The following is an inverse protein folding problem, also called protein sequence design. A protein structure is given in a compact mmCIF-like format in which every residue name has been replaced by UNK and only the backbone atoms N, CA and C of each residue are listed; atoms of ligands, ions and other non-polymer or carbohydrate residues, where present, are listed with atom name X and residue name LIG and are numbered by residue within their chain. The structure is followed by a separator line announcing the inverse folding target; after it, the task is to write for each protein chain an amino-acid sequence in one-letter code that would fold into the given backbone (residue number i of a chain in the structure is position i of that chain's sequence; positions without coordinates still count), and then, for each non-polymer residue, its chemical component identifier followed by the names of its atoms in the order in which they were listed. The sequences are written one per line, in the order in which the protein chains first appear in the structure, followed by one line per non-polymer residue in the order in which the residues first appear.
data_IF_218400058700
#
_entry.id   IF_218400058700
#
_cell.length_a   1.000
_cell.length_b   1.000
_cell.length_c   1.000
_cell.angle_alpha   90.00
_cell.angle_beta   90.00
_cell.angle_gamma   90.00
#
_symmetry.space_group_name_H-M   'P 1'
#
loop_
_entity.id
_entity.type
_entity.pdbx_description
1 polymer ?
#
# COMPACT_ATOMS: atom_id res chain seq x y z
N UNK A 1 12.35 3.29 10.40
CA UNK A 1 11.39 2.60 10.06
C UNK A 1 10.93 1.25 9.69
N UNK A 2 11.73 0.91 8.28
CA UNK A 2 11.80 -0.60 7.83
C UNK A 2 12.15 -1.54 8.92
N UNK A 3 13.56 -1.57 9.41
CA UNK A 3 14.01 -2.57 10.87
C UNK A 3 12.77 -2.27 11.87
N UNK A 4 11.76 -1.40 12.11
CA UNK A 4 11.17 -1.64 13.15
C UNK A 4 9.94 -2.13 12.98
N UNK A 5 9.53 -2.19 11.60
CA UNK A 5 8.44 -3.06 10.94
C UNK A 5 8.62 -4.40 10.80
N UNK A 6 10.09 -4.91 10.18
CA UNK A 6 10.50 -5.93 10.74
C UNK A 6 10.66 -6.49 12.27
N UNK A 7 10.70 -5.81 12.91
CA UNK A 7 10.61 -6.31 14.27
C UNK A 7 9.24 -6.47 14.92
N UNK A 8 8.63 -5.74 14.55
CA UNK A 8 6.74 -5.68 14.63
C UNK A 8 6.28 -7.23 13.69
N UNK A 9 7.08 -7.58 12.45
CA UNK A 9 6.21 -8.68 12.38
C UNK A 9 7.00 -10.02 12.62
N UNK A 10 8.37 -9.43 13.17
CA UNK A 10 9.04 -10.89 14.50
C UNK A 10 8.17 -11.23 15.62
N UNK A 11 7.74 -10.17 15.87
CA UNK A 11 6.36 -10.47 16.98
C UNK A 11 5.03 -11.09 16.63
N UNK A 12 4.28 -10.26 15.48
CA UNK A 12 3.35 -10.83 14.90
C UNK A 12 3.39 -12.26 13.83
N UNK A 13 4.56 -12.75 13.75
CA UNK A 13 5.11 -14.24 13.57
C UNK A 13 4.77 -15.31 14.67
N UNK A 14 4.56 -14.69 15.31
CA UNK A 14 4.29 -15.70 16.90
C UNK A 14 3.02 -16.14 16.79
N UNK A 15 1.98 -15.41 15.65
CA UNK A 15 0.58 -16.22 15.94
C UNK A 15 0.87 -16.91 15.01
N UNK A 16 -0.73 -17.35 14.52
CA UNK A 16 -0.98 -18.40 13.77
C UNK A 16 -0.72 -17.64 12.03
N UNK A 17 -0.33 -18.21 11.34
CA UNK A 17 -0.71 -17.81 9.99
C UNK A 17 -1.77 -17.38 9.28
N UNK A 18 -1.67 -16.12 8.44
CA UNK A 18 -3.08 -16.03 7.89
C UNK A 18 -3.26 -16.35 5.83
N UNK A 19 -3.33 -17.56 5.81
CA UNK A 19 -3.98 -17.60 4.28
C UNK A 19 -2.35 -18.34 4.26
N UNK A 20 -1.84 -19.45 5.19
CA UNK A 20 -0.78 -20.04 4.65
C UNK A 20 0.58 -19.80 4.64
N UNK A 21 0.48 -18.13 5.17
CA UNK A 21 2.06 -17.60 5.21
C UNK A 21 1.68 -16.67 6.84
N UNK A 22 3.28 -16.49 7.28
CA UNK A 22 3.90 -15.90 8.66
C UNK A 22 2.94 -14.14 8.48
N UNK A 23 2.27 -14.11 9.87
CA UNK A 23 1.71 -13.00 10.18
C UNK A 23 2.16 -11.53 9.57
N UNK A 24 2.15 -10.76 8.89
CA UNK A 24 2.88 -9.59 8.68
C UNK A 24 1.89 -8.32 8.77
N UNK A 25 2.42 -7.21 9.41
CA UNK A 25 1.51 -5.88 9.43
C UNK A 25 1.24 -5.50 7.26
N UNK A 26 2.03 -5.75 6.65
CA UNK A 26 1.90 -5.76 5.48
C UNK A 26 0.36 -7.15 4.79
N UNK A 27 0.85 -8.29 5.25
CA UNK A 27 -0.70 -8.93 5.16
C UNK A 27 -1.54 -8.61 5.71
N UNK A 28 -1.47 -7.79 7.19
CA UNK A 28 -3.14 -8.43 7.66
C UNK A 28 -3.75 -6.45 6.86
N UNK A 29 -2.66 -5.85 6.77
CA UNK A 29 -3.33 -4.53 5.87
C UNK A 29 -3.93 -4.93 4.66
N UNK A 30 -3.02 -5.91 4.18
CA UNK A 30 -3.35 -6.86 2.20
C UNK A 30 -4.62 -7.41 2.38
N UNK A 31 -5.14 -8.19 3.67
CA UNK A 31 -6.42 -8.69 3.52
C UNK A 31 -7.45 -7.86 3.49
N UNK A 32 -6.96 -6.93 4.46
CA UNK A 32 -8.21 -5.12 4.69
C UNK A 32 -8.43 -4.64 3.17
N UNK A 33 -7.35 -4.41 2.14
CA UNK A 33 -7.01 -3.72 0.82
C UNK A 33 -7.12 -4.55 -0.04
N UNK A 34 -7.62 -6.22 0.36
CA UNK A 34 -7.86 -6.45 -0.89
C UNK A 34 -9.12 -6.58 -1.81
N UNK A 35 -10.51 -6.14 -1.16
CA UNK A 35 -11.61 -5.68 -1.88
C UNK A 35 -11.46 -4.60 -2.60
N UNK A 36 -10.07 -3.79 -2.02
CA UNK A 36 -9.87 -2.00 -2.95
C UNK A 36 -9.05 -2.62 -3.80
N UNK A 37 -8.39 -3.50 -4.20
CA UNK A 37 -7.77 -3.95 -5.21
C UNK A 37 -8.64 -4.91 -6.21
N UNK A 38 -9.62 -5.54 -5.61
CA UNK A 38 -10.80 -6.23 -6.35
C UNK A 38 -11.43 -5.11 -7.05
N UNK A 39 -11.93 -3.62 -6.47
CA UNK A 39 -12.96 -2.78 -7.08
C UNK A 39 -11.73 -1.91 -7.56
N UNK A 40 -10.66 -2.00 -8.25
CA UNK A 40 -10.32 -1.64 -9.39
C UNK A 40 -9.99 -2.17 -10.81
N UNK A 41 -10.56 -3.67 -10.93
CA UNK A 41 -10.86 -4.26 -11.58
C UNK A 41 -10.13 -5.59 -11.72
N UNK A 42 -8.92 -5.88 -10.94
CA UNK A 42 -8.42 -7.05 -10.68
C UNK A 42 -9.48 -7.95 -10.08
N UNK A 43 -8.70 -9.34 -10.73
CA UNK A 43 -9.86 -10.56 -10.77
C UNK A 43 -9.80 -10.96 -9.19
N UNK A 44 -10.63 -10.99 -8.74
CA UNK A 44 -10.60 -11.65 -6.96
C UNK A 44 -9.21 -12.85 -6.01
N UNK A 45 -8.81 -13.78 -7.47
CA UNK A 45 -8.14 -14.46 -7.10
C UNK A 45 -6.49 -14.19 -7.06
N UNK A 46 -6.68 -12.78 -7.70
CA UNK A 46 -5.16 -12.11 -7.68
C UNK A 46 -5.54 -10.86 -6.57
N UNK A 47 -6.78 -10.49 -6.39
CA UNK A 47 -7.06 -9.43 -5.62
C UNK A 47 -5.85 -9.71 -3.99
N UNK A 48 -5.74 -10.96 -3.57
CA UNK A 48 -5.15 -10.99 -2.28
C UNK A 48 -3.57 -10.55 -3.09
N UNK A 49 -3.28 -11.29 -3.70
CA UNK A 49 -2.02 -10.71 -4.08
C UNK A 49 -1.53 -8.69 -4.11
N UNK A 50 -2.66 -8.82 -5.18
CA UNK A 50 -2.87 -6.96 -5.52
C UNK A 50 -3.08 -5.99 -3.98
N UNK A 51 -3.46 -6.90 -3.20
CA UNK A 51 -4.21 -6.11 -1.67
C UNK A 51 -2.97 -6.04 -0.74
N UNK A 52 -1.90 -7.43 -0.92
CA UNK A 52 -0.21 -7.51 -0.18
C UNK A 52 0.54 -6.36 -0.61
N UNK A 53 0.70 -6.13 -1.97
CA UNK A 53 0.97 -4.64 -2.75
C UNK A 53 0.87 -3.67 -2.14
N UNK A 54 -0.41 -3.18 -1.89
CA UNK A 54 -0.74 -2.05 -1.55
C UNK A 54 -0.77 -1.82 -0.03
N UNK A 55 -1.12 -2.92 0.90
CA UNK A 55 -0.55 -2.88 2.26
C UNK A 55 0.86 -2.96 2.44
N UNK A 56 1.38 -3.24 1.51
CA UNK A 56 3.21 -3.08 1.69
C UNK A 56 3.70 -1.92 0.96
N UNK A 57 2.93 -1.27 0.54
CA UNK A 57 3.13 0.40 -0.16
C UNK A 57 2.77 1.53 0.78
N UNK A 58 1.52 0.76 1.53
CA UNK A 58 1.03 2.07 2.77
C UNK A 58 2.13 1.86 4.12
N UNK A 59 2.75 0.68 4.31
CA UNK A 59 3.43 0.35 5.83
C UNK A 59 4.85 0.64 5.27
N UNK A 60 5.24 0.40 4.12
CA UNK A 60 6.90 0.67 3.66
C UNK A 60 7.15 1.77 2.94
N UNK A 61 6.94 1.41 2.01
CA UNK A 61 6.85 2.31 0.92
C UNK A 61 6.37 1.95 -0.70
N UNK A 62 6.57 2.73 -1.67
CA UNK A 62 5.68 1.94 -3.05
C UNK A 62 7.11 1.66 -3.89
N UNK A 63 8.26 2.00 -3.24
CA UNK A 63 9.20 1.32 -4.25
C UNK A 63 9.85 -0.22 -3.97
N UNK A 64 9.75 -0.62 -2.60
CA UNK A 64 9.77 -1.76 -1.86
C UNK A 64 8.36 -2.49 -2.43
N UNK A 65 6.97 -2.34 -2.51
CA UNK A 65 6.66 -3.11 -3.49
C UNK A 65 6.78 -3.03 -4.81
N UNK A 66 7.20 -1.96 -5.34
CA UNK A 66 7.15 -2.59 -7.06
C UNK A 66 8.89 -3.18 -6.86
N UNK A 67 9.36 -3.74 -5.93
CA UNK A 67 10.42 -4.60 -6.12
C UNK A 67 9.87 -6.16 -5.91
N UNK A 68 8.79 -5.71 -4.48
CA UNK A 68 8.03 -7.11 -4.62
C UNK A 68 7.25 -7.76 -6.07
N UNK A 69 6.62 -6.70 -6.77
CA UNK A 69 5.75 -6.73 -7.17
C UNK A 69 6.61 -7.46 -9.01
N UNK A 70 7.81 -7.37 -8.95
CA UNK A 70 9.35 -7.27 -9.90
C UNK A 70 9.46 -9.18 -9.77
N UNK A 71 9.70 -9.32 -8.34
CA UNK A 71 9.97 -11.01 -7.86
C UNK A 71 8.57 -11.57 -7.78
N UNK A 72 7.81 -11.51 -8.09
CA UNK A 72 6.18 -12.06 -8.35
C UNK A 72 6.63 -12.92 -9.54
N UNK A 73 6.53 -14.34 -9.56
CA UNK A 73 6.23 -15.11 -10.87
C UNK A 73 5.38 -14.47 -11.77
N UNK A 74 5.95 -14.66 -13.45
CA UNK A 74 4.89 -14.13 -14.30
C UNK A 74 3.33 -14.25 -14.21
N UNK A 75 3.03 -15.35 -13.76
CA UNK A 75 2.12 -16.24 -13.91
C UNK A 75 1.10 -15.62 -12.76
N UNK A 76 1.82 -14.75 -11.81
CA UNK A 76 0.74 -14.16 -10.30
C UNK A 76 0.24 -13.46 -10.52
N UNK A 77 0.24 -12.55 -12.05
CA UNK A 77 -1.07 -11.87 -11.64
C UNK A 77 -0.45 -11.15 -13.65
N UNK A 78 -1.79 -11.72 -14.08
CA UNK A 78 -2.54 -11.06 -15.58
C UNK A 78 -1.63 -9.80 -16.18
N UNK A 79 -1.44 -10.03 -17.47
CA UNK A 79 -0.61 -8.61 -17.97
C UNK A 79 -1.39 -7.21 -17.43
N UNK A 80 -3.07 -7.10 -17.59
CA UNK A 80 -4.03 -6.65 -17.37
C UNK A 80 -3.76 -5.79 -16.01
N UNK A 81 -3.85 -7.01 -14.77
CA UNK A 81 -3.31 -6.23 -13.65
C UNK A 81 -2.33 -6.04 -13.32
N UNK A 82 -1.00 -6.31 -13.78
CA UNK A 82 0.30 -6.29 -13.32
C UNK A 82 0.11 -4.27 -13.39
N UNK A 83 0.03 -4.56 -14.88
CA UNK A 83 -0.48 -2.93 -15.73
C UNK A 83 -1.46 -1.78 -14.62
N UNK A 84 -2.35 -2.60 -14.18
CA UNK A 84 -3.58 -1.89 -13.11
C UNK A 84 -2.64 -1.31 -11.82
N UNK A 85 -2.05 -2.35 -11.41
CA UNK A 85 -1.14 -2.45 -10.19
C UNK A 85 0.15 -1.13 -10.44
N UNK A 86 0.91 -1.54 -11.40
CA UNK A 86 1.72 -0.27 -12.04
C UNK A 86 1.25 1.45 -11.48
N UNK A 87 0.20 1.25 -11.99
CA UNK A 87 -0.19 2.51 -11.85
C UNK A 87 -1.15 2.45 -10.14
N UNK A 88 -2.04 1.89 -9.46
CA UNK A 88 -2.20 1.94 -8.05
C UNK A 88 -1.00 1.95 -7.39
N UNK A 89 0.10 1.24 -7.55
CA UNK A 89 1.16 1.58 -6.76
C UNK A 89 1.94 2.78 -7.03
N UNK A 90 1.61 3.47 -8.16
CA UNK A 90 2.37 5.02 -8.06
C UNK A 90 2.30 6.00 -7.32
N UNK A 91 2.69 6.12 -6.60
CA UNK A 91 2.30 7.72 -5.24
C UNK A 91 2.77 7.17 -4.16
N UNK A 92 3.33 8.45 -3.35
CA UNK A 92 4.06 8.42 -1.79
C UNK A 92 2.79 8.44 -0.51
N UNK A 93 1.60 7.58 -0.96
CA UNK A 93 0.63 7.32 0.18
C UNK A 93 1.22 6.39 1.25
N UNK A 94 2.10 6.51 2.29
CA UNK A 94 2.74 5.91 3.00
C UNK A 94 3.03 6.29 4.12
N UNK A 95 2.96 5.78 5.82
CA UNK A 95 3.48 6.54 7.19
C UNK A 95 4.53 7.00 6.72
N UNK A 96 6.01 6.44 6.06
CA UNK A 96 7.00 7.50 5.39
C UNK A 96 7.03 8.82 5.09
N UNK A 97 6.36 9.16 3.91
CA UNK A 97 5.91 10.17 3.19
C UNK A 97 5.14 11.16 4.38
N UNK A 98 4.27 10.38 5.03
CA UNK A 98 3.60 11.47 5.74
C UNK A 98 4.46 12.30 6.64
N UNK A 99 5.76 11.25 7.18
CA UNK A 99 6.34 11.86 8.42
C UNK A 99 7.40 13.16 8.12
N UNK A 100 7.83 12.95 6.16
CA UNK A 100 8.22 14.43 5.19
C UNK A 100 7.51 14.98 5.10
N UNK A 101 5.92 15.00 4.87
CA UNK A 101 4.97 16.10 4.84
C UNK A 101 4.55 16.80 5.84
N UNK A 102 4.70 16.51 7.36
CA UNK A 102 4.47 16.74 8.30
C UNK A 102 5.93 17.45 9.05
N UNK A 103 6.92 17.22 8.95
CA UNK A 103 8.57 17.64 8.90
C UNK A 103 8.41 19.32 8.20
N UNK A 104 7.96 18.86 6.60
CA UNK A 104 8.10 20.09 5.73
C UNK A 104 7.27 20.98 5.77
N UNK A 105 5.80 20.25 5.47
CA UNK A 105 4.80 21.29 6.04
C UNK A 105 4.66 22.57 7.17
N UNK A 106 5.27 21.70 8.16
CA UNK A 106 5.33 22.03 9.76
C UNK A 106 6.35 22.90 10.35
N UNK A 107 7.17 23.18 9.19
CA UNK A 107 8.39 24.06 9.24
C UNK A 107 7.78 25.34 8.58
N UNK A 108 7.46 25.00 7.21
CA UNK A 108 7.03 25.79 6.28
C UNK A 108 5.75 26.90 6.93
N UNK A 109 4.83 26.30 7.83
CA UNK A 109 3.59 26.95 8.00
C UNK A 109 3.24 26.64 9.52
N UNK A 110 4.25 26.89 10.70
CA UNK A 110 4.23 26.13 12.04
C UNK A 110 3.25 26.50 12.57
N UNK A 111 2.39 28.04 12.26
CA UNK A 111 1.00 28.01 13.16
C UNK A 111 -0.12 27.24 12.49
N UNK A 112 0.02 25.85 11.60
CA UNK A 112 -1.13 24.98 11.00
C UNK A 112 -0.56 23.58 11.47
N UNK A 113 0.61 23.61 12.31
CA UNK A 113 0.91 22.31 12.65
C UNK A 113 -0.11 21.38 13.16
N UNK A 114 -1.01 21.88 13.73
CA UNK A 114 -2.42 21.11 14.54
C UNK A 114 -2.93 20.38 13.64
N UNK A 115 -2.85 21.33 12.44
CA UNK A 115 -4.07 20.89 11.30
C UNK A 115 -3.65 19.72 10.24
N UNK A 116 -2.33 20.09 10.04
CA UNK A 116 -1.34 19.38 9.01
C UNK A 116 -1.48 17.86 9.93
N UNK A 117 -1.22 18.19 11.29
CA UNK A 117 -1.18 16.19 12.17
C UNK A 117 -2.50 16.11 12.15
N UNK A 118 -3.13 16.68 12.25
CA UNK A 118 -5.06 16.24 12.20
C UNK A 118 -5.42 15.11 11.41
N UNK A 119 -4.63 16.08 9.85
CA UNK A 119 -5.16 15.50 8.12
C UNK A 119 -4.31 14.45 8.02
N UNK A 120 -2.93 13.95 8.99
CA UNK A 120 -2.22 12.86 8.28
C UNK A 120 -2.56 11.42 8.07
N UNK A 121 -3.36 11.14 8.87
CA UNK A 121 -4.19 9.70 8.53
C UNK A 121 -5.45 9.71 7.30
N UNK A 122 -5.81 10.45 7.09
CA UNK A 122 -6.85 11.07 6.02
C UNK A 122 -6.10 11.41 4.94
N UNK A 123 -4.67 11.82 4.73
CA UNK A 123 -4.40 12.10 3.58
C UNK A 123 -3.40 10.68 2.86
N UNK A 124 -3.11 9.84 3.92
CA UNK A 124 -3.16 8.38 3.43
C UNK A 124 -4.08 7.81 2.67
N UNK A 125 -4.89 8.05 3.20
CA UNK A 125 -6.15 7.34 2.50
C UNK A 125 -6.91 7.95 1.18
N UNK A 126 -6.69 9.38 1.57
CA UNK A 126 -7.11 9.81 0.11
C UNK A 126 -6.14 9.61 -1.42
N UNK A 127 -4.71 9.84 -0.52
CA UNK A 127 -3.62 9.25 -1.66
C UNK A 127 -3.51 7.96 -2.55
N UNK A 128 -4.05 7.22 -1.40
CA UNK A 128 -4.32 5.42 -1.58
C UNK A 128 -4.99 5.18 -3.19
N UNK A 129 -6.68 6.02 -2.32
CA UNK A 129 -7.74 6.15 -3.10
C UNK A 129 -7.40 6.67 -4.70
N UNK A 130 -6.78 7.69 -4.67
CA UNK A 130 -6.58 8.75 -5.53
C UNK A 130 -5.54 7.65 -6.27
N UNK A 131 -4.49 7.20 -6.32
CA UNK A 131 -4.03 5.61 -6.88
C UNK A 131 -4.40 4.95 -7.19
N UNK A 132 -5.71 4.34 -6.51
CA UNK A 132 -6.11 2.98 -6.74
C UNK A 132 -7.41 3.49 -8.12
N UNK A 133 -7.61 4.40 -8.03
CA UNK A 133 -9.26 5.19 -9.13
C UNK A 133 -7.95 5.44 -10.36
N UNK A 134 -6.94 5.86 -10.18
CA UNK A 134 -5.87 5.76 -11.65
C UNK A 134 -5.97 4.34 -12.16
N UNK A 135 -5.73 3.75 -11.38
CA UNK A 135 -5.93 2.22 -11.77
C UNK A 135 -6.99 1.62 -11.98
N UNK A 136 -7.87 2.18 -11.77
CA UNK A 136 -9.16 1.33 -11.95
C UNK A 136 -9.36 2.03 -13.54
N UNK A 137 -9.34 3.36 -13.62
CA UNK A 137 -9.22 3.91 -14.71
C UNK A 137 -8.30 3.32 -16.15
N UNK A 138 -7.25 2.97 -15.78
CA UNK A 138 -6.79 1.63 -16.57
C UNK A 138 -7.46 0.47 -16.40
N UNK A 139 -8.10 -0.31 -15.72
CA UNK A 139 -8.53 -1.36 -15.68
C UNK A 139 -9.73 -1.20 -16.80
N UNK A 140 -10.35 -0.15 -17.14
CA UNK A 140 -11.54 0.31 -17.51
C UNK A 140 -11.04 0.47 -19.19
N UNK A 141 -10.09 0.86 -19.55
CA UNK A 141 -9.60 0.74 -20.63
C UNK A 141 -9.00 -0.08 -21.45
N UNK A 142 -8.05 -1.20 -20.67
CA UNK A 142 -8.16 -2.23 -20.90
C UNK A 142 -9.49 -3.83 -21.42
#
# INVERSE_FOLDING_TARGET
LVALVHLANAIFGLFPDIGGAPMTLQSILGVALSPLAWLTGIPWHEARIAGGLLGEKIVLNELIAYLSMARLSPEALSADSRLIMTYALCGFANFGSLGIMIGGLGAMAPNRRSEIIGLGLRSIAAGVLATCMTGAVVGIIL
#
